data_IF_856567213256
#
_entry.id   IF_856567213256
#
_cell.length_a   1.000
_cell.length_b   1.000
_cell.length_c   1.000
_cell.angle_alpha   90.00
_cell.angle_beta   90.00
_cell.angle_gamma   90.00
#
_symmetry.space_group_name_H-M   'P 1'
#
loop_
_entity.id
_entity.type
_entity.pdbx_description
1 polymer ?
#
# COMPACT_ATOMS: atom_id res chain seq x y z
N UNK A 1 -5.70 24.76 38.35
CA UNK A 1 -5.89 23.56 37.44
C UNK A 1 -6.15 23.62 36.21
N UNK A 2 -6.65 24.48 35.82
CA UNK A 2 -7.12 25.02 34.15
C UNK A 2 -6.18 24.90 33.89
N UNK A 3 -5.06 25.92 34.75
CA UNK A 3 -3.95 26.56 33.88
C UNK A 3 -2.19 25.33 34.07
N UNK A 4 -2.26 24.79 34.60
CA UNK A 4 -1.64 23.24 35.23
C UNK A 4 -2.25 22.54 33.47
N UNK A 5 -3.26 22.36 33.25
CA UNK A 5 -3.75 21.32 32.10
C UNK A 5 -3.26 21.93 30.71
N UNK A 6 -3.35 23.42 30.91
CA UNK A 6 -2.76 24.43 29.72
C UNK A 6 -1.19 23.97 29.23
N UNK A 7 -0.66 23.97 30.59
CA UNK A 7 0.93 24.21 30.32
C UNK A 7 1.46 22.84 29.71
N UNK A 8 0.46 21.67 30.55
CA UNK A 8 0.61 20.10 30.27
C UNK A 8 0.28 19.93 29.12
N UNK A 9 -0.68 20.74 28.30
CA UNK A 9 -1.20 20.50 27.24
C UNK A 9 -0.39 20.97 26.20
N UNK A 10 0.54 22.50 26.64
CA UNK A 10 1.75 23.08 25.48
C UNK A 10 2.68 22.47 25.98
N UNK A 11 3.45 21.70 26.73
CA UNK A 11 4.64 21.79 27.05
C UNK A 11 4.62 19.77 26.66
N UNK A 12 3.24 19.46 26.79
CA UNK A 12 3.28 17.86 26.37
C UNK A 12 3.21 17.92 25.03
N UNK A 13 4.25 16.88 24.46
CA UNK A 13 4.45 16.73 23.02
C UNK A 13 2.91 15.97 22.43
N UNK A 14 1.87 16.05 23.11
CA UNK A 14 0.56 15.23 22.59
C UNK A 14 -0.48 16.39 21.56
N UNK A 15 0.22 17.14 21.58
CA UNK A 15 -0.38 18.26 20.53
C UNK A 15 0.33 17.86 19.17
N UNK A 16 1.13 16.72 19.06
CA UNK A 16 1.35 16.31 17.91
C UNK A 16 -0.26 15.71 16.84
N UNK A 17 -0.38 16.36 16.39
CA UNK A 17 -1.63 15.36 15.21
C UNK A 17 -0.54 13.86 15.50
N UNK A 18 -1.52 13.07 15.18
CA UNK A 18 -1.00 11.49 15.53
C UNK A 18 -0.91 10.67 13.99
N UNK A 19 -2.15 11.70 13.57
CA UNK A 19 -2.58 11.10 11.97
C UNK A 19 -3.25 12.52 11.45
N UNK A 20 -2.65 12.44 10.34
CA UNK A 20 -2.80 13.96 9.16
C UNK A 20 -3.49 13.39 8.17
N UNK A 21 -4.61 14.20 7.91
CA UNK A 21 -6.11 13.87 7.06
C UNK A 21 -5.10 15.49 5.68
N UNK A 22 -5.53 14.60 4.51
CA UNK A 22 -5.23 15.73 3.15
C UNK A 22 -6.77 15.31 2.42
N UNK A 23 -7.64 16.01 2.77
CA UNK A 23 -9.28 15.51 2.17
C UNK A 23 -9.86 15.80 0.90
N UNK A 24 -8.65 16.27 0.18
CA UNK A 24 -8.83 16.49 -1.33
C UNK A 24 -8.65 15.54 -2.00
N UNK A 25 -7.54 14.36 -1.05
CA UNK A 25 -7.50 13.31 -1.68
C UNK A 25 -8.29 12.35 -1.33
N UNK A 26 -9.39 12.27 -0.43
CA UNK A 26 -10.77 11.47 -0.18
C UNK A 26 -11.29 11.73 -1.63
N UNK A 27 -11.41 10.48 -2.01
CA UNK A 27 -12.45 10.06 -2.87
C UNK A 27 -13.91 10.76 -3.02
N UNK A 28 -14.36 10.65 -1.62
CA UNK A 28 -16.21 11.25 -1.85
C UNK A 28 -15.71 12.94 -1.96
N UNK A 29 -14.71 13.21 -1.37
CA UNK A 29 -14.32 14.92 -1.65
C UNK A 29 -14.24 15.05 -3.54
N UNK A 30 -13.68 13.79 -4.06
CA UNK A 30 -13.41 13.70 -5.88
C UNK A 30 -14.78 13.51 -6.46
N UNK A 31 -15.85 12.92 -5.73
CA UNK A 31 -17.18 12.53 -6.00
C UNK A 31 -18.48 12.24 -5.42
N UNK A 32 -19.48 12.98 -5.42
CA UNK A 32 -20.43 12.85 -4.77
C UNK A 32 -21.10 11.19 -4.91
N UNK A 33 -20.97 10.38 -6.02
CA UNK A 33 -21.34 9.50 -5.91
C UNK A 33 -20.66 8.38 -4.69
N UNK A 34 -19.39 8.37 -4.32
CA UNK A 34 -18.16 7.67 -3.55
C UNK A 34 -18.88 7.60 -2.10
N UNK A 35 -19.45 6.70 -1.55
CA UNK A 35 -20.03 6.30 -0.13
C UNK A 35 -18.89 5.70 0.64
N UNK A 36 -17.26 5.69 0.40
CA UNK A 36 -16.73 5.04 1.04
C UNK A 36 -16.68 5.24 2.94
N UNK A 37 -17.23 4.82 3.62
CA UNK A 37 -17.07 4.62 4.84
C UNK A 37 -15.78 3.82 6.18
N UNK A 38 -14.80 3.01 5.14
CA UNK A 38 -14.26 2.37 5.86
C UNK A 38 -13.16 2.45 6.74
N UNK A 39 -12.62 4.28 6.73
CA UNK A 39 -11.86 4.56 7.73
C UNK A 39 -12.71 5.00 8.93
N UNK A 40 -13.83 5.65 8.56
CA UNK A 40 -14.41 5.83 10.50
C UNK A 40 -15.08 4.41 10.92
N UNK A 41 -15.31 3.72 9.96
CA UNK A 41 -15.87 2.29 10.87
C UNK A 41 -14.83 1.30 11.41
N UNK A 42 -13.82 1.49 10.94
CA UNK A 42 -12.42 1.45 11.59
C UNK A 42 -11.50 1.89 12.53
N UNK A 43 -12.36 3.07 12.96
CA UNK A 43 -12.23 3.75 13.75
C UNK A 43 -11.78 3.57 14.95
N UNK A 44 -11.23 2.87 15.99
CA UNK A 44 -11.43 2.79 17.66
C UNK A 44 -12.00 3.44 18.26
N UNK A 45 -11.25 5.00 18.31
CA UNK A 45 -11.24 5.62 19.23
C UNK A 45 -12.60 6.87 18.46
N UNK A 46 -13.02 6.71 17.33
CA UNK A 46 -13.88 7.24 16.89
C UNK A 46 -13.36 8.63 16.79
N UNK A 47 -12.49 8.73 16.43
CA UNK A 47 -11.31 10.34 16.13
C UNK A 47 -11.69 10.92 14.42
N UNK A 48 -12.26 9.37 13.71
CA UNK A 48 -12.82 9.92 12.47
C UNK A 48 -14.09 10.48 11.79
N UNK A 49 -14.52 11.71 11.48
CA UNK A 49 -15.91 12.13 11.15
C UNK A 49 -16.00 13.00 9.55
N UNK A 50 -17.11 12.27 9.02
CA UNK A 50 -17.56 13.47 7.77
C UNK A 50 -17.33 14.72 7.28
N UNK A 51 -17.46 15.44 6.70
CA UNK A 51 -17.60 16.52 6.49
C UNK A 51 -18.27 16.61 5.25
N UNK A 52 -18.47 18.13 4.88
CA UNK A 52 -19.04 18.43 3.93
C UNK A 52 -18.16 18.13 2.12
N UNK A 53 -16.70 18.17 2.91
CA UNK A 53 -15.33 18.09 1.70
C UNK A 53 -14.92 17.24 1.92
N UNK A 54 -15.04 16.36 2.70
CA UNK A 54 -14.76 15.27 3.22
C UNK A 54 -14.63 14.65 4.32
N UNK A 55 -13.75 14.08 5.31
CA UNK A 55 -13.47 13.20 6.26
C UNK A 55 -12.02 14.26 7.26
N UNK A 56 -12.41 14.54 8.28
CA UNK A 56 -11.56 15.07 9.03
C UNK A 56 -11.19 14.01 10.49
N UNK A 57 -9.77 14.19 11.23
CA UNK A 57 -9.23 13.48 11.82
C UNK A 57 -9.50 14.52 13.56
N UNK A 58 -10.43 14.28 14.68
CA UNK A 58 -9.91 14.99 15.54
C UNK A 58 -8.48 14.18 16.11
N UNK A 59 -7.72 15.29 16.50
CA UNK A 59 -6.36 15.00 17.30
C UNK A 59 -6.24 14.60 18.32
N UNK A 60 -7.50 15.03 19.39
CA UNK A 60 -7.39 14.88 21.04
C UNK A 60 -7.70 13.33 21.32
N UNK A 61 -9.08 13.00 19.99
CA UNK A 61 -9.40 11.56 19.95
C UNK A 61 -8.38 11.30 19.15
N UNK A 62 -7.92 11.23 18.69
CA UNK A 62 -6.86 9.99 17.88
C UNK A 62 -5.90 9.55 18.62
N UNK A 63 -5.93 8.50 18.44
CA UNK A 63 -4.66 7.02 19.45
C UNK A 63 -3.89 7.18 18.90
N UNK A 64 -3.98 7.56 17.35
CA UNK A 64 -2.38 7.24 16.43
C UNK A 64 -1.85 5.94 16.00
N UNK A 65 -3.29 4.79 15.84
CA UNK A 65 -2.59 3.87 15.51
C UNK A 65 -2.77 3.23 13.99
N UNK A 66 -2.86 4.21 13.38
CA UNK A 66 -2.35 4.22 11.92
C UNK A 66 -3.28 3.48 11.31
N UNK A 67 -4.25 2.77 11.57
CA UNK A 67 -5.59 1.63 10.66
C UNK A 67 -6.25 2.44 9.09
N UNK A 68 -6.52 4.06 9.81
CA UNK A 68 -6.90 4.68 8.86
C UNK A 68 -5.85 4.86 7.46
N UNK A 69 -4.28 4.83 7.66
CA UNK A 69 -3.40 5.21 6.72
C UNK A 69 -2.93 3.77 6.05
N UNK A 70 -3.33 2.80 7.01
CA UNK A 70 -3.04 1.61 6.45
C UNK A 70 -4.57 1.07 5.42
N UNK A 71 -5.32 1.44 5.65
CA UNK A 71 -6.41 0.99 4.66
C UNK A 71 -7.49 2.11 3.24
N UNK A 72 -6.49 2.91 4.14
CA UNK A 72 -6.83 4.08 2.61
C UNK A 72 -6.28 4.07 1.68
N UNK A 73 -6.42 3.62 0.53
CA UNK A 73 -5.89 3.83 -0.89
C UNK A 73 -6.17 5.08 -1.32
N UNK A 74 -6.17 5.86 -1.19
CA UNK A 74 -6.70 7.30 -1.75
C UNK A 74 -5.68 8.16 -0.80
N UNK A 75 -5.01 7.96 -0.39
CA UNK A 75 -3.61 8.36 0.52
C UNK A 75 -4.07 9.53 1.02
N UNK A 76 -5.44 9.58 1.82
CA UNK A 76 -6.30 10.57 2.31
C UNK A 76 -5.48 11.16 3.72
N UNK A 77 -5.11 9.61 3.86
CA UNK A 77 -4.35 9.49 6.08
C UNK A 77 -3.16 9.69 5.63
N UNK A 78 -2.12 10.33 6.68
CA UNK A 78 -0.64 9.88 6.59
C UNK A 78 0.03 9.77 7.80
N UNK A 79 0.58 8.89 8.73
CA UNK A 79 1.17 9.36 9.77
C UNK A 79 2.08 10.40 9.82
N UNK A 80 1.80 11.44 11.35
CA UNK A 80 2.53 12.52 11.46
C UNK A 80 4.17 12.25 11.72
N UNK A 81 4.85 11.21 12.09
CA UNK A 81 6.18 10.85 12.94
C UNK A 81 6.54 9.76 11.64
N UNK A 82 5.90 9.25 10.74
CA UNK A 82 6.45 8.81 9.09
C UNK A 82 7.57 7.45 9.64
N UNK A 83 6.94 6.63 10.60
CA UNK A 83 7.49 5.24 10.81
C UNK A 83 8.27 4.61 9.77
N UNK A 84 7.64 4.66 8.74
CA UNK A 84 8.67 4.02 7.42
C UNK A 84 9.88 4.86 7.36
N UNK A 85 9.67 5.95 6.96
CA UNK A 85 11.50 7.19 6.80
C UNK A 85 12.12 6.72 7.86
N UNK A 86 11.75 6.90 9.26
CA UNK A 86 12.29 6.61 10.23
C UNK A 86 13.10 5.32 10.39
N UNK A 87 12.64 3.91 10.05
CA UNK A 87 13.00 3.03 9.77
C UNK A 87 14.44 2.53 8.57
N UNK A 88 13.74 3.25 7.74
CA UNK A 88 14.25 3.31 6.15
C UNK A 88 16.15 4.06 6.70
N UNK A 89 15.82 5.24 7.02
CA UNK A 89 16.97 6.28 8.17
C UNK A 89 18.21 5.41 8.76
N UNK A 90 17.41 4.46 10.02
CA UNK A 90 18.24 3.19 10.71
C UNK A 90 18.97 2.13 10.34
N UNK A 91 18.21 1.86 9.28
CA UNK A 91 18.62 0.80 8.00
C UNK A 91 19.86 1.14 7.58
N UNK A 92 19.37 2.38 6.50
CA UNK A 92 20.53 3.19 5.64
C UNK A 92 21.68 3.12 6.67
N UNK A 93 21.72 3.88 7.88
CA UNK A 93 22.78 4.46 8.98
C UNK A 93 23.30 2.78 9.78
N UNK A 94 22.73 1.32 9.25
CA UNK A 94 23.54 0.52 9.99
C UNK A 94 23.10 -0.04 11.47
N UNK A 95 22.21 1.23 11.86
CA UNK A 95 21.54 1.41 13.46
C UNK A 95 20.65 -0.01 13.61
N UNK A 96 20.63 -0.71 14.58
CA UNK A 96 19.89 -1.57 15.25
C UNK A 96 18.52 -0.67 15.48
N UNK A 97 17.08 -1.60 14.54
CA UNK A 97 16.21 -0.99 15.11
C UNK A 97 15.59 -1.81 15.62
N UNK A 98 14.54 -1.19 16.57
CA UNK A 98 13.26 -1.77 17.57
C UNK A 98 11.80 -0.82 16.88
N UNK A 99 10.85 -1.85 16.46
CA UNK A 99 10.16 -1.72 16.15
C UNK A 99 8.70 -1.78 17.26
N UNK A 100 7.95 -0.95 17.13
CA UNK A 100 7.14 -1.29 18.51
C UNK A 100 5.75 -0.28 18.32
N UNK A 101 4.45 -0.77 19.21
CA UNK A 101 3.71 -0.34 18.58
C UNK A 101 3.56 1.01 19.82
N UNK A 102 2.37 1.97 19.83
CA UNK A 102 2.24 3.54 20.59
C UNK A 102 2.55 2.77 22.33
N UNK A 103 1.75 1.64 22.72
CA UNK A 103 1.61 1.15 23.99
C UNK A 103 2.96 0.35 24.37
N UNK A 104 4.18 0.19 23.58
CA UNK A 104 5.31 -0.26 24.03
C UNK A 104 6.45 0.60 23.74
N UNK A 105 6.36 1.51 23.09
CA UNK A 105 7.68 2.26 22.70
C UNK A 105 7.87 3.22 23.18
N UNK A 106 9.52 3.15 23.46
CA UNK A 106 9.94 3.98 24.25
C UNK A 106 11.00 4.88 23.85
N UNK A 107 11.40 5.84 23.88
CA UNK A 107 13.10 6.41 23.60
C UNK A 107 13.22 6.47 22.52
N UNK A 108 14.47 5.76 21.74
CA UNK A 108 14.25 5.53 20.34
C UNK A 108 13.62 4.18 19.34
N UNK A 109 12.83 3.76 20.11
CA UNK A 109 12.12 2.88 19.60
C UNK A 109 11.45 3.80 18.12
N UNK A 110 11.40 3.02 16.95
CA UNK A 110 10.44 3.14 15.79
C UNK A 110 9.41 2.91 16.25
N UNK A 111 8.04 4.13 16.40
CA UNK A 111 6.77 3.64 16.65
C UNK A 111 5.72 3.60 15.83
N UNK A 112 5.25 2.75 15.28
CA UNK A 112 4.50 2.27 14.03
C UNK A 112 2.75 3.02 14.37
N UNK A 113 2.60 3.14 15.83
CA UNK A 113 1.04 3.55 16.17
C UNK A 113 0.49 2.01 16.55
N UNK A 114 0.45 1.02 15.41
CA UNK A 114 0.36 -0.30 15.78
C UNK A 114 0.57 -1.18 14.49
N UNK A 115 1.65 -2.43 15.46
CA UNK A 115 2.53 -2.98 14.43
C UNK A 115 1.93 -3.67 13.30
N UNK A 116 0.25 -4.37 13.75
CA UNK A 116 -0.65 -5.04 12.36
C UNK A 116 -1.03 -3.80 11.44
N UNK A 117 -0.42 -2.80 11.77
CA UNK A 117 -1.03 -1.71 10.77
C UNK A 117 0.46 -1.70 9.17
N UNK A 118 1.52 -2.57 9.93
CA UNK A 118 2.68 -1.96 8.67
C UNK A 118 2.38 -3.23 7.58
N UNK A 119 2.80 -2.66 6.68
CA UNK A 119 2.15 -2.63 4.82
C UNK A 119 2.82 -3.78 4.35
N UNK A 120 2.57 -4.85 4.50
CA UNK A 120 3.44 -6.00 4.31
C UNK A 120 4.11 -6.39 2.66
N UNK A 121 3.98 -5.60 2.48
CA UNK A 121 4.41 -5.02 1.06
C UNK A 121 6.13 -4.42 1.28
N UNK A 122 5.84 -3.71 2.07
CA UNK A 122 7.18 -3.06 3.03
C UNK A 122 8.00 -4.22 3.78
N UNK A 123 7.67 -5.14 4.29
CA UNK A 123 8.16 -6.22 4.81
C UNK A 123 9.01 -6.75 3.34
N UNK A 124 8.64 -7.18 3.31
CA UNK A 124 8.71 -7.60 1.36
C UNK A 124 10.15 -7.09 1.07
N UNK A 125 9.78 -6.03 0.65
CA UNK A 125 10.34 -5.38 -0.15
C UNK A 125 11.67 -5.08 0.51
N UNK A 126 11.83 -5.05 2.10
CA UNK A 126 13.09 -4.74 2.94
C UNK A 126 13.80 -6.18 2.66
N UNK A 127 13.10 -7.62 3.21
CA UNK A 127 13.79 -8.70 2.56
C UNK A 127 14.29 -9.23 1.22
N UNK A 128 14.35 -8.58 0.14
CA UNK A 128 14.75 -8.26 -1.03
C UNK A 128 15.79 -7.39 -0.97
N UNK A 129 16.25 -6.33 0.30
CA UNK A 129 17.15 -5.40 0.05
C UNK A 129 19.08 -6.65 0.38
N UNK A 130 20.08 -5.89 -0.28
CA UNK A 130 21.03 -6.52 0.53
C UNK A 130 21.81 -6.10 1.40
N UNK A 131 21.25 -5.44 2.66
CA UNK A 131 21.12 -4.62 3.49
C UNK A 131 21.22 -6.20 4.74
N UNK A 132 22.44 -6.11 5.51
CA UNK A 132 22.16 -6.72 6.84
C UNK A 132 22.05 -5.99 7.92
N UNK A 133 20.89 -6.10 8.38
CA UNK A 133 20.64 -5.28 9.50
C UNK A 133 19.34 -6.35 10.29
N UNK A 134 19.76 -5.63 11.64
CA UNK A 134 18.90 -6.64 12.84
C UNK A 134 17.49 -5.44 13.03
N UNK A 135 16.62 -6.57 13.09
CA UNK A 135 15.33 -5.62 12.93
C UNK A 135 14.48 -6.42 14.78
N UNK A 136 13.77 -5.48 15.24
CA UNK A 136 13.34 -6.38 16.67
C UNK A 136 11.99 -5.97 16.85
N UNK A 137 10.98 -6.89 16.23
CA UNK A 137 9.60 -6.44 16.16
C UNK A 137 8.98 -6.79 18.02
N UNK A 138 8.39 -5.56 18.63
CA UNK A 138 7.55 -6.53 19.92
C UNK A 138 6.35 -6.45 19.86
N UNK A 139 5.76 -7.59 19.62
CA UNK A 139 4.51 -8.30 19.92
C UNK A 139 4.04 -8.93 20.94
N UNK A 140 4.52 -8.86 22.34
CA UNK A 140 4.74 -9.01 23.34
C UNK A 140 3.20 -8.47 24.10
N UNK A 141 2.51 -7.65 23.83
CA UNK A 141 1.23 -6.81 24.46
C UNK A 141 0.38 -7.21 23.29
N UNK A 142 0.23 -7.51 21.96
CA UNK A 142 -0.56 -8.01 21.02
C UNK A 142 -1.88 -8.63 21.50
N UNK A 143 -1.48 -9.93 22.30
CA UNK A 143 -2.25 -11.08 22.39
C UNK A 143 -3.47 -10.10 23.56
N UNK A 144 -4.85 -10.42 23.74
CA UNK A 144 -5.64 -9.86 24.25
C UNK A 144 -5.72 -8.21 23.89
N UNK A 145 -5.15 -7.94 22.76
CA UNK A 145 -5.25 -6.28 22.62
C UNK A 145 -6.43 -5.96 21.94
N UNK A 146 -7.08 -4.03 22.13
CA UNK A 146 -8.33 -4.21 21.64
C UNK A 146 -8.19 -4.19 20.02
N UNK A 147 -6.74 -4.43 19.50
CA UNK A 147 -6.22 -4.35 18.30
C UNK A 147 -5.85 -5.58 17.85
N UNK A 148 -6.13 -6.84 18.48
CA UNK A 148 -5.75 -8.12 18.21
C UNK A 148 -6.20 -8.75 16.76
N UNK A 149 -7.37 -8.12 16.54
CA UNK A 149 -8.45 -8.53 15.66
C UNK A 149 -8.36 -7.98 14.52
N UNK A 150 -7.41 -6.52 14.33
CA UNK A 150 -7.50 -5.60 13.74
C UNK A 150 -6.50 -5.24 12.62
N UNK A 151 -5.90 -5.10 11.51
CA UNK A 151 -5.08 -5.15 10.06
C UNK A 151 -4.68 -6.72 10.25
N UNK A 152 -3.07 -6.80 9.78
CA UNK A 152 -2.35 -7.64 9.06
C UNK A 152 -2.07 -8.43 10.08
N UNK A 153 -2.05 -10.14 10.07
CA UNK A 153 -1.39 -11.25 11.06
C UNK A 153 -0.14 -11.30 10.71
N UNK A 154 1.01 -9.92 10.99
CA UNK A 154 2.83 -10.19 10.86
C UNK A 154 3.19 -11.00 11.63
N UNK A 155 2.65 -11.64 12.36
CA UNK A 155 3.30 -13.24 13.10
C UNK A 155 3.49 -14.07 11.86
N UNK A 156 2.05 -14.38 11.07
CA UNK A 156 2.07 -15.47 10.04
C UNK A 156 3.10 -14.49 8.73
N UNK A 157 3.14 -13.68 8.68
CA UNK A 157 4.04 -12.85 7.56
C UNK A 157 4.98 -12.97 7.73
N UNK A 158 5.77 -12.42 9.08
CA UNK A 158 7.20 -12.63 9.24
C UNK A 158 7.76 -13.84 8.83
N UNK A 159 6.77 -14.91 9.63
CA UNK A 159 7.56 -16.59 9.92
C UNK A 159 7.72 -17.19 8.50
N UNK A 160 6.08 -16.60 7.53
CA UNK A 160 6.33 -17.62 6.36
C UNK A 160 7.73 -16.75 5.69
N UNK A 161 8.58 -15.38 5.65
CA UNK A 161 9.47 -14.68 4.77
C UNK A 161 10.53 -15.05 5.48
N UNK A 162 10.37 -15.64 6.79
CA UNK A 162 11.76 -16.86 6.94
C UNK A 162 11.99 -17.82 6.70
N UNK A 163 10.77 -18.47 6.24
CA UNK A 163 11.17 -19.84 5.70
C UNK A 163 10.95 -19.97 3.49
N UNK A 164 11.03 -19.08 3.35
CA UNK A 164 11.99 -18.26 2.21
C UNK A 164 13.21 -18.25 2.11
N UNK A 165 13.84 -18.49 2.80
CA UNK A 165 15.55 -18.15 3.20
C UNK A 165 15.99 -17.16 2.55
N UNK A 166 15.24 -16.36 2.64
CA UNK A 166 15.00 -14.37 1.70
C UNK A 166 15.34 -13.47 3.00
N UNK A 167 15.21 -13.63 4.60
CA UNK A 167 15.26 -12.69 5.74
C UNK A 167 17.07 -13.18 6.26
N UNK A 168 17.79 -13.70 5.41
CA UNK A 168 19.24 -13.93 6.04
C UNK A 168 20.23 -13.38 6.18
N UNK A 169 19.19 -11.59 5.88
CA UNK A 169 20.41 -10.41 6.31
C UNK A 169 19.20 -9.76 7.29
N UNK A 170 18.20 -10.15 7.71
CA UNK A 170 17.02 -9.45 7.96
C UNK A 170 16.48 -10.22 9.34
N UNK A 171 17.14 -10.34 10.62
CA UNK A 171 16.49 -10.86 11.67
C UNK A 171 15.24 -10.59 12.23
N UNK A 172 14.00 -11.13 12.05
CA UNK A 172 12.80 -10.32 13.56
C UNK A 172 13.41 -10.91 14.32
N UNK A 173 12.93 -11.02 15.59
CA UNK A 173 12.88 -11.50 16.88
C UNK A 173 11.57 -10.97 17.34
N UNK A 174 10.81 -12.29 18.09
CA UNK A 174 9.42 -12.32 18.12
C UNK A 174 9.36 -12.59 19.68
N UNK A 175 9.11 -11.87 20.61
CA UNK A 175 8.89 -11.87 22.54
C UNK A 175 9.42 -10.83 23.28
N UNK A 176 8.86 -11.17 24.69
CA UNK A 176 9.46 -10.08 25.24
C UNK A 176 10.83 -10.17 25.50
N UNK A 177 11.28 -8.73 25.70
CA UNK A 177 12.91 -8.42 25.30
C UNK A 177 13.45 -8.59 26.60
N UNK A 178 14.61 -9.68 26.60
CA UNK A 178 15.71 -10.66 27.52
C UNK A 178 17.22 -9.30 27.39
N UNK A 179 17.06 -8.33 27.70
CA UNK A 179 17.56 -7.45 27.65
C UNK A 179 19.42 -8.04 28.06
N UNK A 180 20.03 -9.01 26.94
CA UNK A 180 21.01 -9.29 26.61
C UNK A 180 21.94 -8.09 26.06
N UNK A 181 23.03 -7.46 27.51
CA UNK A 181 23.34 -6.40 27.18
C UNK A 181 24.52 -7.00 26.22
N UNK A 182 25.08 -6.60 25.21
CA UNK A 182 25.96 -7.19 24.21
C UNK A 182 25.77 -8.14 23.14
N UNK A 183 25.86 -7.57 21.91
CA UNK A 183 25.67 -8.61 20.92
C UNK A 183 26.71 -7.33 20.28
N UNK A 184 27.89 -7.00 20.04
CA UNK A 184 29.29 -5.85 18.86
C UNK A 184 28.54 -6.34 17.56
N UNK A 185 28.23 -5.60 16.77
CA UNK A 185 28.72 -5.50 15.15
C UNK A 185 30.46 -6.32 14.96
N UNK A 186 29.93 -7.23 13.86
CA UNK A 186 31.20 -7.54 13.09
C UNK A 186 30.48 -8.18 11.80
N UNK A 187 31.42 -8.69 10.60
CA UNK A 187 32.80 -7.74 10.37
C UNK A 187 32.27 -7.27 8.56
N UNK A 188 33.46 -6.10 8.31
CA UNK A 188 33.64 -5.53 6.74
C UNK A 188 33.96 -6.22 6.10
N UNK A 189 33.85 -8.14 5.50
CA UNK A 189 34.52 -8.59 4.72
C UNK A 189 33.78 -9.53 3.84
N UNK A 190 32.42 -8.74 3.36
CA UNK A 190 31.78 -9.43 2.08
C UNK A 190 31.45 -8.77 1.07
N UNK A 191 31.38 -7.58 1.15
CA UNK A 191 31.36 -6.52 0.29
C UNK A 191 31.66 -6.61 -1.50
N UNK A 192 32.85 -7.20 -1.01
CA UNK A 192 34.19 -7.53 -2.47
C UNK A 192 33.62 -8.63 -3.45
N UNK A 193 33.25 -8.34 -4.16
CA UNK A 193 33.85 -8.74 -5.77
C UNK A 193 33.00 -8.26 -7.14
N UNK A 194 31.81 -7.15 -6.71
CA UNK A 194 31.44 -6.93 -8.67
C UNK A 194 30.82 -5.26 -8.11
N UNK A 195 32.39 -4.61 -8.07
CA UNK A 195 32.07 -3.24 -8.67
C UNK A 195 33.88 -2.18 -8.35
N UNK A 196 34.55 -2.80 -8.67
CA UNK A 196 35.88 -1.91 -8.96
C UNK A 196 35.70 -0.94 -9.91
N UNK A 197 35.67 0.23 -9.95
CA UNK A 197 36.82 1.48 -9.78
C UNK A 197 36.12 3.09 -9.31
N UNK A 198 37.09 3.26 -8.34
CA UNK A 198 36.91 5.23 -8.34
C UNK A 198 36.17 5.39 -7.13
N UNK A 199 36.42 5.20 -5.60
CA UNK A 199 37.11 5.85 -4.71
C UNK A 199 36.23 6.83 -4.18
N UNK A 200 35.30 6.05 -3.41
CA UNK A 200 35.36 6.58 -1.66
C UNK A 200 34.25 5.87 -1.28
N UNK A 201 34.78 5.79 0.25
CA UNK A 201 33.92 5.20 1.24
C UNK A 201 32.69 5.75 1.15
N UNK A 202 31.51 4.84 1.33
CA UNK A 202 29.96 5.25 1.30
C UNK A 202 29.96 6.48 2.40
N UNK A 203 30.21 7.79 1.88
CA UNK A 203 29.58 8.69 2.63
C UNK A 203 27.92 8.88 2.78
N UNK A 204 27.31 9.73 3.72
CA UNK A 204 26.43 10.24 3.48
C UNK A 204 25.94 11.02 2.35
N UNK A 205 27.12 11.40 1.01
CA UNK A 205 27.14 11.89 0.13
C UNK A 205 26.61 10.73 -0.91
N UNK A 206 27.00 9.47 -1.15
CA UNK A 206 27.25 8.41 -2.01
C UNK A 206 25.96 7.86 -1.79
N UNK A 207 25.10 7.86 -0.44
CA UNK A 207 23.89 7.05 -0.40
C UNK A 207 22.41 8.27 -0.25
N UNK A 208 22.88 9.44 -0.14
CA UNK A 208 21.90 9.91 -0.84
C UNK A 208 22.09 10.81 -2.21
N UNK A 209 22.84 10.00 -3.03
CA UNK A 209 23.27 9.77 -4.63
C UNK A 209 22.72 8.34 -4.70
N UNK A 210 22.88 7.43 -3.80
CA UNK A 210 21.85 6.01 -4.53
C UNK A 210 20.52 6.14 -4.01
N UNK A 211 20.31 6.63 -3.13
CA UNK A 211 18.81 7.23 -3.20
C UNK A 211 18.57 8.23 -4.12
N UNK A 212 19.21 9.22 -4.71
CA UNK A 212 18.86 10.05 -5.87
C UNK A 212 18.83 9.02 -7.19
N UNK A 213 19.89 8.06 -7.23
CA UNK A 213 19.42 7.15 -8.56
C UNK A 213 18.64 6.48 -8.01
N UNK A 214 17.95 6.02 -7.01
CA UNK A 214 16.80 4.99 -7.12
C UNK A 214 15.52 6.14 -7.03
N UNK A 215 15.87 7.38 -7.05
CA UNK A 215 14.34 8.29 -7.15
C UNK A 215 13.83 8.42 -6.08
N UNK A 216 14.33 8.16 -4.83
CA UNK A 216 14.13 8.52 -3.53
C UNK A 216 14.29 9.56 -2.51
N UNK A 217 13.57 10.58 -2.65
CA UNK A 217 13.53 11.30 -1.42
C UNK A 217 12.96 10.79 -0.03
N UNK A 218 14.00 10.53 0.65
CA UNK A 218 13.21 10.02 1.85
C UNK A 218 12.85 11.12 2.84
N UNK A 219 13.23 12.47 2.81
CA UNK A 219 12.89 13.73 3.46
C UNK A 219 10.79 14.02 3.06
N UNK A 220 10.27 12.86 1.87
CA UNK A 220 8.89 12.97 1.76
C UNK A 220 8.10 11.61 1.76
N UNK A 221 7.19 11.62 2.58
CA UNK A 221 6.45 10.46 3.02
C UNK A 221 5.42 9.96 1.77
N UNK A 222 5.39 11.17 0.21
CA UNK A 222 4.53 10.94 -0.91
C UNK A 222 5.73 9.35 -2.06
N UNK A 223 6.95 8.80 -1.03
CA UNK A 223 7.42 8.22 -1.85
C UNK A 223 7.40 6.77 -1.35
N UNK A 224 6.29 6.56 -0.02
CA UNK A 224 6.58 5.02 0.08
C UNK A 224 6.02 4.14 -0.56
N UNK A 225 5.10 4.40 -1.84
CA UNK A 225 4.47 3.65 -2.60
C UNK A 225 5.52 3.52 -3.84
N UNK A 226 6.11 4.54 -4.49
CA UNK A 226 7.03 4.39 -5.08
C UNK A 226 8.58 3.53 -4.78
N UNK A 227 9.22 3.71 -3.39
CA UNK A 227 10.01 3.04 -2.32
C UNK A 227 9.79 1.56 -2.58
N UNK A 228 8.72 1.31 -2.00
CA UNK A 228 8.15 -0.21 -1.91
C UNK A 228 8.29 -1.04 -3.75
N UNK A 229 7.83 0.17 -4.40
CA UNK A 229 7.70 -0.45 -5.61
C UNK A 229 9.06 -1.22 -6.07
N UNK A 230 9.96 0.31 -6.32
CA UNK A 230 11.38 0.26 -6.29
C UNK A 230 11.98 -1.48 -5.94
N UNK A 231 11.80 -1.53 -4.60
CA UNK A 231 11.96 -2.70 -3.65
C UNK A 231 11.86 -3.64 -4.15
N UNK A 232 10.29 -3.93 -4.53
CA UNK A 232 9.61 -4.91 -5.21
C UNK A 232 10.17 -5.34 -6.32
N UNK A 233 10.51 -4.56 -7.29
CA UNK A 233 11.26 -4.99 -8.51
C UNK A 233 12.43 -5.52 -8.31
N UNK A 234 13.14 -4.79 -7.63
CA UNK A 234 14.62 -5.48 -6.95
C UNK A 234 14.48 -7.07 -6.91
N UNK A 235 13.35 -7.71 -5.49
CA UNK A 235 13.18 -8.51 -5.30
C UNK A 235 12.48 -9.75 -6.57
N UNK A 236 11.80 -9.19 -7.48
CA UNK A 236 11.53 -9.93 -8.65
C UNK A 236 12.65 -10.12 -9.91
N UNK A 237 13.56 -9.47 -9.87
CA UNK A 237 14.02 -9.61 -10.86
C UNK A 237 15.49 -10.90 -10.16
N UNK A 238 15.05 -11.28 -8.99
CA UNK A 238 15.83 -12.18 -8.65
C UNK A 238 14.70 -13.78 -8.65
N UNK A 239 14.05 -13.76 -9.62
CA UNK A 239 13.13 -14.87 -9.64
C UNK A 239 12.56 -15.86 -8.37
N UNK A 240 11.93 -14.79 -7.24
CA UNK A 240 11.34 -15.53 -6.29
C UNK A 240 9.69 -16.00 -6.45
N UNK A 241 9.22 -16.88 -5.56
CA UNK A 241 7.85 -17.68 -5.94
C UNK A 241 7.13 -16.04 -4.89
N UNK A 242 6.26 -15.62 -5.75
CA UNK A 242 5.38 -14.78 -4.59
C UNK A 242 3.89 -15.02 -4.77
N UNK A 243 3.45 -16.32 -4.97
CA UNK A 243 2.37 -17.14 -4.76
C UNK A 243 1.56 -16.56 -3.66
N UNK A 244 2.48 -16.80 -2.28
CA UNK A 244 1.69 -16.39 -0.83
C UNK A 244 1.75 -15.18 -0.64
N UNK A 245 1.90 -14.27 -1.91
CA UNK A 245 1.56 -12.48 -1.24
C UNK A 245 0.37 -12.30 -2.59
N UNK A 246 -0.45 -13.25 -3.30
CA UNK A 246 -1.12 -12.63 -4.14
C UNK A 246 -2.44 -12.24 -3.46
N UNK A 247 -2.85 -12.01 -2.04
CA UNK A 247 -3.25 -10.96 -1.46
C UNK A 247 -2.65 -9.32 -1.57
N UNK A 248 -1.63 -9.17 -1.45
CA UNK A 248 -1.01 -7.97 -1.41
C UNK A 248 -0.34 -7.64 -2.82
N UNK A 249 0.10 -8.62 -3.52
CA UNK A 249 0.70 -7.98 -4.97
C UNK A 249 0.14 -9.33 -5.60
N UNK A 250 -0.64 -8.20 -6.87
CA UNK A 250 -1.24 -9.61 -7.91
C UNK A 250 -1.32 -8.85 -9.33
N UNK A 251 -1.04 -9.37 -10.18
CA UNK A 251 -1.31 -9.30 -11.77
C UNK A 251 -2.98 -9.19 -11.49
N UNK A 252 -3.57 -8.26 -12.83
CA UNK A 252 -4.69 -7.94 -12.95
C UNK A 252 -5.66 -9.36 -14.10
N UNK A 253 -6.52 -10.06 -14.00
CA UNK A 253 -6.91 -10.78 -14.98
C UNK A 253 -8.50 -10.36 -15.06
N UNK A 254 -8.47 -10.08 -16.94
CA UNK A 254 -9.90 -9.42 -17.42
C UNK A 254 -10.50 -10.59 -18.28
N UNK A 255 -11.62 -11.18 -17.87
CA UNK A 255 -12.38 -11.98 -18.91
C UNK A 255 -13.20 -11.50 -19.93
N UNK A 256 -14.20 -11.70 -20.70
CA UNK A 256 -15.02 -11.92 -21.80
C UNK A 256 -16.34 -10.87 -21.52
N UNK A 257 -16.48 -11.41 -19.98
CA UNK A 257 -17.87 -10.73 -19.80
C UNK A 257 -18.03 -8.83 -19.12
N UNK A 258 -16.35 -8.36 -19.54
CA UNK A 258 -16.16 -7.16 -19.14
C UNK A 258 -16.51 -6.02 -20.22
N UNK A 259 -17.11 -5.59 -19.56
CA UNK A 259 -18.26 -4.53 -20.78
C UNK A 259 -17.77 -3.43 -21.04
N UNK A 260 -16.77 -2.95 -21.05
CA UNK A 260 -15.58 -1.61 -21.08
C UNK A 260 -16.71 -0.35 -20.23
N UNK A 261 -17.23 -0.57 -19.18
CA UNK A 261 -18.00 0.50 -18.64
C UNK A 261 -17.44 1.84 -18.19
N UNK A 262 -16.20 1.77 -17.72
CA UNK A 262 -14.99 2.10 -17.27
C UNK A 262 -15.35 2.74 -15.84
N UNK A 263 -15.79 2.08 -15.28
CA UNK A 263 -15.76 2.09 -13.54
C UNK A 263 -14.78 1.96 -12.91
N UNK A 264 -13.97 0.73 -13.02
CA UNK A 264 -12.66 0.27 -12.92
C UNK A 264 -11.54 1.23 -12.87
N UNK A 265 -11.71 2.24 -14.32
CA UNK A 265 -10.54 3.23 -13.92
C UNK A 265 -11.11 4.89 -13.32
N UNK A 266 -12.36 4.96 -13.30
CA UNK A 266 -13.37 5.78 -12.38
C UNK A 266 -12.55 5.70 -11.05
N UNK A 267 -13.03 4.42 -10.66
CA UNK A 267 -12.43 4.01 -9.40
C UNK A 267 -10.55 3.57 -8.64
N UNK A 268 -9.83 3.75 -9.83
CA UNK A 268 -8.35 3.96 -9.80
C UNK A 268 -8.12 4.85 -9.02
N UNK A 269 -7.55 4.89 -7.42
CA UNK A 269 -6.99 5.96 -7.44
C UNK A 269 -5.73 6.80 -7.60
N UNK A 270 -4.92 5.86 -8.11
CA UNK A 270 -3.52 6.16 -8.68
C UNK A 270 -3.84 6.22 -10.25
N UNK A 271 -4.52 5.89 -10.98
CA UNK A 271 -5.00 6.01 -11.95
C UNK A 271 -3.60 5.00 -13.03
N UNK A 272 -4.11 3.78 -12.62
CA UNK A 272 -3.05 2.65 -12.99
C UNK A 272 -3.80 1.77 -14.45
N UNK A 273 -5.41 2.29 -14.39
CA UNK A 273 -6.08 1.74 -14.99
C UNK A 273 -6.50 2.84 -17.10
N UNK A 274 -6.45 2.34 -17.77
CA UNK A 274 -6.99 3.11 -19.09
C UNK A 274 -8.18 2.65 -19.78
N UNK A 275 -8.59 2.82 -20.15
CA UNK A 275 -9.20 2.46 -21.65
C UNK A 275 -8.94 3.26 -22.70
N UNK A 276 -8.57 2.33 -24.17
CA UNK A 276 -8.10 3.08 -25.10
C UNK A 276 -9.35 2.53 -26.20
N UNK A 277 -9.94 3.69 -26.62
CA UNK A 277 -11.12 3.69 -26.99
C UNK A 277 -10.36 3.60 -29.02
N UNK A 278 -10.01 2.57 -29.76
CA UNK A 278 -9.43 2.72 -30.92
C UNK A 278 -10.98 2.59 -32.01
N UNK A 279 -10.85 2.99 -33.34
CA UNK A 279 -11.67 2.41 -34.34
C UNK A 279 -12.24 1.67 -34.48
N UNK A 280 -11.68 0.18 -34.20
CA UNK A 280 -12.60 -0.65 -34.41
C UNK A 280 -12.46 -1.84 -33.37
N UNK A 281 -11.19 -1.55 -32.08
CA UNK A 281 -11.05 -2.06 -31.17
C UNK A 281 -10.74 -1.15 -29.66
N UNK A 282 -10.94 -2.06 -28.56
CA UNK A 282 -11.17 -1.27 -27.26
C UNK A 282 -10.12 -2.07 -26.31
N UNK A 283 -9.32 -1.42 -25.68
CA UNK A 283 -8.27 -2.01 -25.03
C UNK A 283 -8.13 -1.57 -23.43
N UNK A 284 -8.62 -2.64 -22.62
CA UNK A 284 -8.40 -2.28 -21.20
C UNK A 284 -6.56 -2.14 -20.48
N UNK A 285 -6.33 -1.63 -20.33
CA UNK A 285 -4.99 -1.76 -19.93
C UNK A 285 -4.31 -0.98 -18.38
N UNK A 286 -3.71 -1.81 -17.88
CA UNK A 286 -2.51 -1.42 -16.74
C UNK A 286 -1.73 -1.47 -16.53
N UNK A 287 -0.77 -0.04 -16.14
CA UNK A 287 0.06 0.77 -15.88
C UNK A 287 0.72 -0.20 -14.17
N UNK A 288 1.09 -1.36 -14.22
CA UNK A 288 1.55 -1.77 -12.78
C UNK A 288 2.50 -0.73 -12.14
N UNK A 289 3.59 -0.09 -12.77
CA UNK A 289 4.32 1.06 -12.03
C UNK A 289 3.29 2.20 -11.12
N UNK A 290 2.17 2.34 -11.38
CA UNK A 290 1.08 3.48 -10.81
C UNK A 290 0.15 2.46 -10.02
N UNK A 291 -0.16 1.10 -10.30
CA UNK A 291 -0.98 -0.10 -9.60
C UNK A 291 -0.40 0.35 -8.13
N UNK A 292 -1.29 0.24 -7.25
CA UNK A 292 -0.98 0.10 -5.87
C UNK A 292 -1.32 -1.19 -4.99
N UNK A 293 -2.61 -2.01 -5.86
CA UNK A 293 -3.05 -3.18 -5.56
C UNK A 293 -4.03 -2.99 -4.11
N UNK A 294 -4.97 -2.05 -4.74
CA UNK A 294 -6.11 -1.53 -3.49
C UNK A 294 -7.28 -2.33 -4.04
N UNK A 295 -7.19 -3.21 -4.86
CA UNK A 295 -8.47 -4.17 -5.37
C UNK A 295 -9.13 -3.71 -5.71
N UNK A 296 -9.76 -2.36 -5.61
CA UNK A 296 -11.22 -1.46 -5.80
C UNK A 296 -11.70 -1.28 -7.31
N UNK A 297 -10.51 -2.06 -7.84
CA UNK A 297 -10.68 -1.98 -9.97
C UNK A 297 -12.21 -4.10 -9.54
N UNK A 298 -11.42 -4.77 -8.79
CA UNK A 298 -11.95 -6.04 -8.20
C UNK A 298 -13.08 -5.52 -7.44
N UNK A 299 -13.45 -5.10 -6.55
CA UNK A 299 -14.56 -4.68 -5.49
C UNK A 299 -15.60 -4.10 -6.55
N UNK A 300 -15.80 -3.35 -7.26
CA UNK A 300 -16.49 -2.35 -7.88
C UNK A 300 -16.61 -2.66 -9.36
N UNK A 301 -16.01 -3.71 -9.85
CA UNK A 301 -16.26 -4.59 -10.79
C UNK A 301 -17.99 -5.44 -11.02
N UNK A 302 -19.38 -4.24 -11.62
CA UNK A 302 -20.16 -4.82 -11.89
C UNK A 302 -20.69 -6.31 -12.58
N UNK A 303 -19.65 -6.75 -13.40
CA UNK A 303 -19.52 -8.01 -14.02
C UNK A 303 -18.74 -8.71 -13.78
N UNK A 304 -18.00 -8.75 -12.15
CA UNK A 304 -17.03 -9.55 -11.57
C UNK A 304 -16.15 -10.19 -12.79
N UNK A 305 -15.98 -9.31 -13.81
CA UNK A 305 -15.25 -9.60 -15.33
C UNK A 305 -13.63 -9.35 -14.64
N UNK A 306 -13.26 -8.60 -13.30
CA UNK A 306 -12.03 -8.61 -12.87
C UNK A 306 -11.08 -9.19 -11.93
N UNK A 307 -10.23 -10.32 -11.74
CA UNK A 307 -9.85 -10.94 -10.70
C UNK A 307 -7.74 -11.19 -10.33
N UNK A 308 -7.51 -11.49 -9.33
CA UNK A 308 -6.32 -11.62 -8.98
C UNK A 308 -5.74 -12.63 -9.99
N UNK A 309 -4.44 -12.40 -10.56
CA UNK A 309 -3.82 -13.55 -10.97
C UNK A 309 -2.20 -13.40 -10.53
N UNK A 310 -1.21 -14.65 -10.83
CA UNK A 310 -0.09 -14.52 -9.94
C UNK A 310 0.77 -13.31 -10.74
N UNK A 311 1.32 -12.20 -9.62
CA UNK A 311 2.11 -11.52 -10.32
C UNK A 311 3.60 -11.48 -10.97
N UNK A 312 3.31 -11.19 -12.23
CA UNK A 312 5.06 -11.20 -12.99
C UNK A 312 5.69 -10.29 -13.26
N UNK A 313 5.39 -9.12 -13.16
CA UNK A 313 6.61 -8.11 -13.70
C UNK A 313 5.76 -6.67 -13.67
N UNK A 314 6.34 -5.72 -13.48
CA UNK A 314 6.13 -4.34 -13.31
C UNK A 314 6.06 -3.67 -14.58
N UNK A 315 5.22 -3.89 -15.39
CA UNK A 315 5.42 -2.96 -16.86
C UNK A 315 3.76 -3.13 -17.11
N UNK A 316 3.41 -1.60 -17.84
CA UNK A 316 1.95 -1.70 -18.69
C UNK A 316 1.92 -2.69 -19.67
N UNK A 317 0.47 -3.95 -19.41
CA UNK A 317 -0.32 -4.54 -20.39
C UNK A 317 -1.32 -4.73 -20.39
N UNK A 318 -1.95 -4.77 -21.77
CA UNK A 318 -3.41 -5.15 -21.79
C UNK A 318 -3.96 -6.15 -21.27
N UNK A 319 -5.27 -5.76 -20.42
CA UNK A 319 -5.42 -6.69 -19.60
C UNK A 319 -6.41 -7.97 -20.89
N UNK A 320 -7.15 -6.81 -21.35
CA UNK A 320 -8.24 -6.98 -22.30
C UNK A 320 -8.67 -6.66 -23.34
N UNK A 321 -8.75 -7.00 -24.98
CA UNK A 321 -9.19 -6.28 -26.04
C UNK A 321 -9.96 -7.03 -26.07
N UNK A 322 -11.23 -6.31 -26.96
CA UNK A 322 -12.25 -6.46 -27.97
C UNK A 322 -12.51 -6.12 -29.44
N UNK A 323 -12.60 -6.50 -30.20
CA UNK A 323 -12.86 -5.98 -31.80
C UNK A 323 -14.55 -5.33 -31.50
N UNK A 324 -14.53 -4.36 -31.96
CA UNK A 324 -15.98 -3.73 -31.64
C UNK A 324 -16.55 -4.26 -32.77
N UNK A 325 -18.36 -4.63 -33.07
CA UNK A 325 -19.18 -5.13 -34.18
C UNK A 325 -20.20 -3.67 -33.79
N UNK A 326 -20.89 -4.01 -35.09
CA UNK A 326 -22.50 -2.90 -35.09
C UNK A 326 -22.88 -3.50 -34.31
N UNK A 327 -23.98 -3.10 -33.52
CA UNK A 327 -25.20 -2.86 -32.97
C UNK A 327 -26.11 -3.26 -33.86
N UNK A 328 -26.98 -4.47 -33.97
CA UNK A 328 -28.18 -4.24 -35.30
C UNK A 328 -29.18 -3.58 -34.75
N UNK A 329 -29.27 -2.70 -33.50
CA UNK A 329 -30.70 -1.85 -33.01
C UNK A 329 -29.87 -0.52 -33.56
N UNK A 330 -29.05 -0.21 -33.01
CA UNK A 330 -28.47 1.43 -33.16
C UNK A 330 -27.18 1.76 -33.84
N UNK A 331 -27.00 0.39 -34.51
CA UNK A 331 -25.45 0.43 -35.59
C UNK A 331 -24.40 1.14 -35.24
N UNK A 332 -24.11 1.46 -33.59
CA UNK A 332 -23.36 2.05 -32.59
C UNK A 332 -22.20 0.95 -32.84
N UNK A 333 -20.46 1.11 -33.13
CA UNK A 333 -19.98 0.27 -32.90
C UNK A 333 -19.58 -0.35 -31.51
N UNK A 334 -19.50 -1.90 -30.71
CA UNK A 334 -19.24 -1.32 -29.37
C UNK A 334 -18.56 -2.82 -29.27
N UNK A 335 -17.84 -3.31 -28.22
CA UNK A 335 -17.28 -4.35 -27.81
C UNK A 335 -18.04 -5.24 -26.99
N UNK A 336 -19.49 -5.07 -26.81
CA UNK A 336 -20.29 -5.73 -25.47
C UNK A 336 -22.09 -5.40 -26.22
N UNK A 337 -22.15 -6.73 -27.01
CA UNK A 337 -23.31 -7.07 -27.74
C UNK A 337 -23.58 -8.35 -26.77
N UNK A 338 -24.79 -8.55 -26.84
CA UNK A 338 -25.18 -10.20 -26.23
C UNK A 338 -25.02 -11.33 -27.57
N UNK A 339 -25.47 -12.00 -27.47
CA UNK A 339 -25.10 -13.54 -28.52
C UNK A 339 -26.17 -12.72 -29.58
N UNK A 340 -27.51 -11.62 -29.52
CA UNK A 340 -28.15 -11.79 -30.76
C UNK A 340 -27.67 -10.80 -31.34
N UNK A 341 -26.38 -10.04 -30.80
CA UNK A 341 -25.81 -8.63 -31.48
C UNK A 341 -26.67 -7.53 -31.05
N UNK A 342 -27.01 -7.14 -29.81
CA UNK A 342 -27.51 -5.70 -29.26
C UNK A 342 -26.55 -5.45 -28.39
N UNK A 343 -26.48 -3.61 -28.12
CA UNK A 343 -25.75 -3.57 -26.88
C UNK A 343 -26.69 -3.49 -25.83
N UNK A 344 -26.62 -3.21 -24.69
CA UNK A 344 -27.01 -3.29 -23.67
C UNK A 344 -28.77 -2.17 -23.39
N UNK A 345 -28.32 -1.11 -23.95
CA UNK A 345 -29.70 -0.44 -24.38
C UNK A 345 -30.24 -0.78 -24.89
N UNK A 346 -29.78 -1.43 -26.31
CA UNK A 346 -31.14 -1.88 -27.04
C UNK A 346 -31.15 -3.22 -27.10
N UNK A 347 -31.02 -3.89 -26.29
CA UNK A 347 -31.65 -5.19 -25.38
C UNK A 347 -32.60 -4.94 -24.06
N UNK A 348 -32.47 -3.48 -23.43
CA UNK A 348 -33.55 -3.35 -22.75
C UNK A 348 -34.74 -2.79 -23.36
N UNK A 349 -33.92 -2.13 -24.48
CA UNK A 349 -35.35 -1.53 -25.56
C UNK A 349 -36.07 -2.65 -25.81
N UNK A 350 -35.61 -3.39 -26.51
CA UNK A 350 -36.67 -4.70 -26.94
C UNK A 350 -37.69 -5.44 -25.98
N UNK A 351 -36.98 -5.71 -24.76
CA UNK A 351 -36.74 -6.58 -23.79
C UNK A 351 -38.53 -5.82 -23.30
N UNK A 352 -38.45 -4.02 -23.10
CA UNK A 352 -39.66 -3.30 -22.78
C UNK A 352 -40.85 -3.19 -23.93
N UNK A 353 -40.32 -3.33 -25.02
CA UNK A 353 -41.36 -3.63 -25.94
C UNK A 353 -42.05 -5.09 -26.41
N UNK A 354 -41.66 -5.95 -25.77
CA UNK A 354 -42.13 -7.17 -25.55
C UNK A 354 -42.99 -7.83 -24.90
N UNK A 355 -43.02 -6.89 -23.73
CA UNK A 355 -43.44 -6.56 -22.19
C UNK A 355 -45.27 -5.97 -22.74
N UNK A 356 -45.37 -5.16 -23.36
CA UNK A 356 -46.28 -4.18 -24.23
C UNK A 356 -46.84 -4.88 -25.57
#
# INVERSE_FOLDING_TARGET
MIEKIILDALFDDTFKRKVESVSRNCMRSTSERNKCTKCIELCPEKAISETRNGIIVDSILCGGCNLCVSECYSRTFSAAKKPYLHSLNKIVEGEYSKWRCKKTATGEDINFGCLRTIDPRYIFALGFSDLSHKIQLDFSKCPGCEYENIGYDMEVLVDYVKELGKLENLSFEMGEVIVDEEEKIVSRRDFFNSILKDSQGVTKSALKETTKNLGLDLEVEENLDALIKTLLKKGLSQNVDTSWMEEYIFDLKVDESCAFCYECVSYCPTKALKIENKKDEMNLIVDEELCNFCQRCIEKCRYNSISKAKFTKMKESILLNKEKTKCKGCRVATPSLNEEGYCITCEIRNKNRKKN
#
